data_IF_529945278628
#
_entry.id   IF_529945278628
#
_cell.length_a   1.000
_cell.length_b   1.000
_cell.length_c   1.000
_cell.angle_alpha   90.00
_cell.angle_beta   90.00
_cell.angle_gamma   90.00
#
_symmetry.space_group_name_H-M   'P 1'
#
loop_
_entity.id
_entity.type
_entity.pdbx_description
1 polymer ?
#
# COMPACT_ATOMS: atom_id res chain seq x y z
N UNK A 1 -9.55 3.71 29.29
CA UNK A 1 -8.51 4.32 28.88
C UNK A 1 -9.18 5.24 27.72
N UNK A 2 -9.55 5.87 27.41
CA UNK A 2 -9.98 6.69 26.19
C UNK A 2 -9.09 7.67 25.27
N UNK A 3 -8.98 7.27 24.26
CA UNK A 3 -8.36 7.69 23.03
C UNK A 3 -8.88 8.71 22.46
N UNK A 4 -7.69 9.77 22.27
CA UNK A 4 -7.73 10.82 21.55
C UNK A 4 -8.62 11.00 20.21
N UNK A 5 -10.10 11.23 19.84
CA UNK A 5 -10.33 11.10 18.59
C UNK A 5 -9.34 11.28 17.10
N UNK A 6 -8.21 12.30 17.32
CA UNK A 6 -7.45 12.57 16.51
C UNK A 6 -6.09 11.09 16.24
N UNK A 7 -6.23 10.47 17.40
CA UNK A 7 -4.72 9.70 17.55
C UNK A 7 -5.08 9.30 16.01
N UNK A 8 -3.51 8.95 15.49
CA UNK A 8 -3.90 8.37 13.75
C UNK A 8 -3.66 6.75 14.11
N UNK A 9 -4.15 6.04 13.29
CA UNK A 9 -4.36 4.76 12.94
C UNK A 9 -3.84 4.04 11.87
N UNK A 10 -2.81 3.21 11.94
CA UNK A 10 -2.84 2.30 10.60
C UNK A 10 -3.95 1.34 10.39
N UNK A 11 -4.51 1.64 9.24
CA UNK A 11 -6.09 1.05 8.54
C UNK A 11 -5.59 -0.31 7.38
N UNK A 12 -4.57 -0.15 6.92
CA UNK A 12 -4.64 -0.85 5.70
C UNK A 12 -2.65 -0.82 6.31
N UNK A 13 -1.89 -2.20 5.29
CA UNK A 13 -0.57 -2.35 5.46
C UNK A 13 -0.33 -3.39 4.33
N UNK A 14 0.95 -3.41 3.92
CA UNK A 14 0.97 -4.40 2.90
C UNK A 14 2.45 -4.26 2.57
N UNK A 15 3.20 -5.63 2.20
CA UNK A 15 4.70 -5.75 1.52
C UNK A 15 4.50 -6.70 0.53
N UNK A 16 5.09 -5.76 -0.59
CA UNK A 16 5.51 -6.88 -1.80
C UNK A 16 6.68 -6.93 -2.14
N UNK A 17 6.95 -8.33 -2.35
CA UNK A 17 8.10 -8.80 -2.56
C UNK A 17 8.04 -9.62 -4.06
N UNK A 18 9.43 -9.02 -4.90
CA UNK A 18 9.42 -9.81 -6.17
C UNK A 18 10.75 -10.54 -6.23
N UNK A 19 11.16 -11.39 -6.67
CA UNK A 19 11.48 -12.08 -7.22
C UNK A 19 11.50 -12.38 -8.52
N UNK A 20 13.00 -12.50 -9.28
CA UNK A 20 12.89 -12.15 -10.72
C UNK A 20 14.65 -13.54 -10.77
N UNK A 21 14.09 -14.23 -12.12
CA UNK A 21 15.21 -15.43 -12.37
C UNK A 21 16.27 -14.52 -13.65
N UNK A 22 15.48 -13.65 -14.40
CA UNK A 22 16.43 -13.02 -15.28
C UNK A 22 16.72 -11.35 -14.87
N UNK A 23 17.69 -11.05 -15.30
CA UNK A 23 18.79 -9.61 -14.91
C UNK A 23 17.72 -8.71 -15.06
N UNK A 24 17.39 -7.51 -14.82
CA UNK A 24 16.31 -6.65 -15.62
C UNK A 24 14.84 -7.15 -15.80
N UNK A 25 14.07 -8.12 -15.18
CA UNK A 25 12.84 -8.44 -15.29
C UNK A 25 12.13 -8.03 -14.55
N UNK A 26 12.74 -7.03 -13.20
CA UNK A 26 11.71 -6.72 -12.06
C UNK A 26 11.18 -5.54 -12.54
N UNK A 27 9.96 -5.30 -11.94
CA UNK A 27 9.32 -4.01 -12.01
C UNK A 27 10.65 -2.74 -11.10
N UNK A 28 9.89 -1.79 -11.38
CA UNK A 28 10.85 -0.86 -10.95
C UNK A 28 10.14 -0.32 -9.64
N UNK A 29 10.97 0.48 -8.64
CA UNK A 29 10.57 0.91 -7.45
C UNK A 29 9.08 1.54 -7.31
N UNK A 30 8.82 2.66 -8.52
CA UNK A 30 7.76 3.08 -8.44
C UNK A 30 6.37 1.95 -8.78
N UNK A 31 6.68 1.27 -9.47
CA UNK A 31 5.86 0.15 -9.73
C UNK A 31 5.62 -1.02 -8.82
N UNK A 32 6.79 -1.55 -8.16
CA UNK A 32 6.78 -1.69 -6.42
C UNK A 32 5.71 -0.78 -5.27
N UNK A 33 6.28 0.43 -5.09
CA UNK A 33 5.30 1.27 -4.34
C UNK A 33 3.98 1.44 -4.80
N UNK A 34 3.65 1.42 -6.21
CA UNK A 34 2.55 1.41 -6.73
C UNK A 34 1.72 0.33 -6.37
N UNK A 35 2.01 -1.02 -6.54
CA UNK A 35 1.34 -2.34 -6.06
C UNK A 35 1.56 -2.46 -4.55
N UNK A 36 2.47 -2.04 -3.70
CA UNK A 36 2.39 -1.83 -2.17
C UNK A 36 1.11 -0.93 -1.73
N UNK A 37 1.05 0.28 -2.47
CA UNK A 37 0.18 1.48 -2.21
C UNK A 37 -1.33 0.67 -2.59
N UNK A 38 -1.31 -0.24 -3.36
CA UNK A 38 -2.73 -1.05 -3.87
C UNK A 38 -3.64 -1.83 -3.17
N UNK A 39 -1.97 -2.08 -2.40
CA UNK A 39 -2.55 -3.74 -2.12
C UNK A 39 -3.21 -3.11 -0.08
N UNK A 40 -2.27 -2.28 0.28
CA UNK A 40 -2.83 -1.70 1.39
C UNK A 40 -3.86 -0.60 1.55
N UNK A 41 -4.36 -0.27 0.52
CA UNK A 41 -5.40 0.02 0.17
C UNK A 41 -6.44 -0.88 -0.13
N UNK A 42 -6.45 -2.12 0.21
CA UNK A 42 -7.63 -2.94 -0.35
C UNK A 42 -7.52 -3.53 1.54
N UNK A 43 -6.13 -3.30 1.41
CA UNK A 43 -6.55 -4.08 3.17
C UNK A 43 -6.92 -3.33 3.78
N UNK A 44 -6.85 -2.19 4.14
CA UNK A 44 -7.90 -0.91 4.68
C UNK A 44 -9.55 -1.05 4.36
N UNK A 45 -9.84 -1.51 3.08
CA UNK A 45 -11.33 -1.92 3.16
C UNK A 45 -12.10 -1.14 1.98
N UNK A 46 -11.32 0.17 1.94
CA UNK A 46 -11.70 1.19 1.18
C UNK A 46 -11.44 0.99 -0.43
N UNK A 47 -10.17 0.25 -0.90
CA UNK A 47 -9.48 0.36 -1.96
C UNK A 47 -9.41 1.25 -2.95
N UNK A 48 -9.94 1.69 -4.27
CA UNK A 48 -10.14 2.46 -5.15
C UNK A 48 -10.28 3.68 -4.33
N UNK A 49 -11.51 3.89 -3.83
CA UNK A 49 -11.54 4.93 -3.13
C UNK A 49 -10.71 5.72 -2.03
N UNK A 50 -9.55 5.29 -1.52
CA UNK A 50 -8.48 5.50 -0.70
C UNK A 50 -7.47 6.34 -2.18
N UNK A 51 -7.32 5.38 -2.91
CA UNK A 51 -5.88 5.87 -4.07
C UNK A 51 -6.79 6.81 -4.73
N UNK A 52 -8.17 7.11 -5.01
CA UNK A 52 -8.60 8.43 -5.56
C UNK A 52 -8.76 9.56 -4.69
N UNK A 53 -8.13 9.21 -3.43
CA UNK A 53 -8.18 10.14 -2.80
C UNK A 53 -6.20 10.94 -2.46
N UNK A 54 -4.90 10.84 -2.96
CA UNK A 54 -4.11 10.58 -3.01
C UNK A 54 -3.43 11.17 -4.32
N UNK A 55 -4.46 12.08 -5.09
CA UNK A 55 -3.72 13.06 -6.20
C UNK A 55 -4.29 14.65 -5.80
#
# INVERSE_FOLDING_TARGET
MTMDPRTPVLVGVAAVQQRVDEPGGGLDAVELMARAAASAAEDAGAGGKLLAAMD
#
